data_IF_971371900975
#
_entry.id   IF_971371900975
#
_cell.length_a   1.000
_cell.length_b   1.000
_cell.length_c   1.000
_cell.angle_alpha   90.00
_cell.angle_beta   90.00
_cell.angle_gamma   90.00
#
_symmetry.space_group_name_H-M   'P 1'
#
loop_
_entity.id
_entity.type
_entity.pdbx_description
1 polymer ?
#
# COMPACT_ATOMS: atom_id res chain seq x y z
N UNK A 1 6.09 7.45 15.00
CA UNK A 1 6.76 7.94 13.84
C UNK A 1 6.45 6.59 12.83
N UNK A 2 6.25 6.94 11.72
CA UNK A 2 5.98 6.43 10.56
C UNK A 2 7.03 5.38 10.50
N UNK A 3 6.74 4.11 10.59
CA UNK A 3 8.09 3.07 10.77
C UNK A 3 7.53 2.45 8.75
N UNK A 4 8.94 2.26 8.26
CA UNK A 4 9.18 1.86 6.86
C UNK A 4 9.06 0.23 6.90
N UNK A 5 8.34 -0.61 6.47
CA UNK A 5 8.45 -2.04 6.89
C UNK A 5 9.66 -2.49 5.60
N UNK A 6 10.68 -3.14 6.01
CA UNK A 6 12.03 -3.69 4.89
C UNK A 6 11.49 -5.14 4.61
N UNK A 7 12.08 -5.82 3.48
CA UNK A 7 12.22 -6.69 3.09
C UNK A 7 13.30 -6.76 1.83
N UNK A 8 14.28 -7.87 2.38
CA UNK A 8 15.44 -8.01 1.34
C UNK A 8 14.72 -8.65 0.03
N UNK A 9 13.91 -9.48 -0.28
CA UNK A 9 13.02 -9.76 -1.78
C UNK A 9 11.82 -9.82 -1.28
N UNK A 10 11.33 -9.52 -3.28
CA UNK A 10 9.92 -9.49 -3.23
C UNK A 10 9.48 -10.85 -2.97
N UNK A 11 9.98 -12.06 -2.76
CA UNK A 11 9.26 -13.23 -2.71
C UNK A 11 8.80 -13.24 -0.82
N UNK A 12 9.69 -12.58 -0.07
CA UNK A 12 9.60 -12.44 1.30
C UNK A 12 8.43 -11.39 1.56
N UNK A 13 8.31 -10.36 0.80
CA UNK A 13 7.38 -9.48 0.54
C UNK A 13 5.99 -9.64 0.17
N UNK A 14 5.76 -10.77 -1.00
CA UNK A 14 4.71 -11.34 -1.11
C UNK A 14 3.99 -12.49 -0.49
N UNK A 15 4.98 -13.06 0.19
CA UNK A 15 4.77 -14.47 1.46
C UNK A 15 3.88 -13.81 2.44
N UNK A 16 4.58 -12.72 3.18
CA UNK A 16 3.96 -11.64 4.11
C UNK A 16 2.87 -10.56 3.95
N UNK A 17 2.42 -10.50 2.50
CA UNK A 17 1.32 -9.97 1.88
C UNK A 17 -0.27 -10.69 1.46
N UNK A 18 0.38 -12.72 1.36
CA UNK A 18 -0.81 -13.50 1.38
C UNK A 18 -1.78 -13.11 3.13
N UNK A 19 -0.56 -12.75 3.79
CA UNK A 19 -1.89 -12.86 5.09
C UNK A 19 -2.40 -11.60 5.05
N UNK A 20 -4.13 -11.84 5.14
CA UNK A 20 -4.86 -10.91 5.13
C UNK A 20 -4.80 -9.67 5.91
N UNK A 21 -4.37 -9.90 7.29
CA UNK A 21 -4.85 -9.26 8.16
C UNK A 21 -3.14 -7.96 7.94
N UNK A 22 -1.86 -8.28 6.98
CA UNK A 22 -1.00 -7.65 7.22
C UNK A 22 -1.30 -6.34 5.70
N UNK A 23 -2.03 -7.29 5.27
CA UNK A 23 -2.81 -6.12 4.22
C UNK A 23 -3.55 -5.23 4.50
N UNK A 24 -4.30 -5.85 5.13
CA UNK A 24 -4.97 -4.79 5.77
C UNK A 24 -4.73 -3.75 6.58
N UNK A 25 -3.85 -3.85 7.21
CA UNK A 25 -2.61 -2.87 8.26
C UNK A 25 -2.60 -2.12 7.02
N UNK A 26 -1.81 -2.48 6.10
CA UNK A 26 -0.94 -1.45 5.13
C UNK A 26 -1.93 -0.62 4.64
N UNK A 27 -3.12 -0.72 4.47
CA UNK A 27 -4.03 -0.09 3.42
C UNK A 27 -4.81 1.09 4.39
N UNK A 28 -4.76 0.38 5.68
CA UNK A 28 -5.58 1.18 6.50
C UNK A 28 -4.84 2.58 7.45
N UNK A 29 -3.47 1.68 7.51
CA UNK A 29 -2.37 2.97 7.93
C UNK A 29 -1.51 3.91 7.24
N UNK A 30 -1.44 3.37 5.42
CA UNK A 30 -1.02 4.18 4.35
C UNK A 30 0.70 3.80 4.85
N UNK A 31 0.86 2.51 5.28
CA UNK A 31 2.30 2.38 5.84
C UNK A 31 3.55 2.10 4.14
N UNK A 32 4.47 2.55 4.17
CA UNK A 32 5.21 2.54 3.39
C UNK A 32 5.79 1.10 3.27
N UNK A 33 6.43 0.46 2.01
CA UNK A 33 7.11 -0.94 2.34
C UNK A 33 8.14 -0.57 1.77
N UNK A 34 9.23 -0.79 2.24
CA UNK A 34 10.45 -1.15 0.94
C UNK A 34 10.84 -2.37 0.98
N UNK A 35 11.17 -2.83 -0.57
CA UNK A 35 11.57 -3.87 -0.60
C UNK A 35 12.92 -3.78 -1.89
N UNK A 36 13.85 -4.75 -1.14
CA UNK A 36 15.14 -4.55 -1.98
C UNK A 36 15.51 -2.85 -2.31
N UNK A 37 15.50 -1.89 -1.46
CA UNK A 37 15.32 -0.40 -1.86
C UNK A 37 14.57 0.05 -2.68
N UNK A 38 13.42 -0.88 -2.77
CA UNK A 38 12.10 0.10 -3.50
C UNK A 38 11.45 0.36 -2.97
N UNK A 39 11.10 1.47 -2.93
CA UNK A 39 9.41 1.99 -1.68
C UNK A 39 8.03 1.61 -2.47
N UNK A 40 7.23 1.12 -1.94
CA UNK A 40 6.20 0.26 -2.45
C UNK A 40 4.89 1.59 -1.27
N UNK A 41 3.82 2.04 -1.69
CA UNK A 41 3.16 2.66 -1.49
C UNK A 41 1.53 1.93 -2.10
N UNK A 42 0.69 1.34 -0.52
CA UNK A 42 -0.26 0.66 -1.55
C UNK A 42 -1.55 2.21 -0.96
N UNK A 43 -2.38 2.63 -1.87
CA UNK A 43 -3.01 3.59 -1.74
C UNK A 43 -4.28 2.44 -1.61
N UNK A 44 -5.58 3.02 -0.62
CA UNK A 44 -6.43 2.80 -0.79
C UNK A 44 -7.42 3.45 -1.38
N UNK A 45 -7.76 2.81 -2.76
CA UNK A 45 -8.40 3.59 -3.48
C UNK A 45 -10.04 3.82 -3.46
N UNK A 46 -10.11 3.76 -2.47
CA UNK A 46 -11.53 3.94 -1.99
C UNK A 46 -12.22 5.44 -1.71
N UNK A 47 -10.99 6.20 -2.14
CA UNK A 47 -10.97 7.74 -1.52
C UNK A 47 -11.28 8.51 -3.12
N UNK A 48 -10.94 8.19 -4.21
CA UNK A 48 -10.86 8.72 -5.52
C UNK A 48 -11.95 8.49 -6.25
N UNK A 49 -13.13 7.84 -5.88
CA UNK A 49 -13.83 7.48 -7.06
C UNK A 49 -14.98 8.76 -6.49
N UNK A 50 -15.03 9.47 -6.12
CA UNK A 50 -15.41 11.00 -6.24
C UNK A 50 -15.37 12.58 -6.27
N UNK A 51 -13.87 12.12 -7.13
CA UNK A 51 -13.57 13.21 -8.00
C UNK A 51 -13.40 13.04 -9.71
N UNK A 52 -14.08 12.74 -9.89
CA UNK A 52 -14.34 12.57 -11.31
C UNK A 52 -15.98 12.66 -12.14
N UNK A 53 -16.93 12.90 -11.79
CA UNK A 53 -18.32 13.22 -12.47
C UNK A 53 -18.65 15.12 -11.70
N UNK A 54 -17.83 15.83 -12.76
CA UNK A 54 -18.62 17.54 -12.67
C UNK A 54 -17.83 18.02 -13.16
N UNK A 55 -17.25 18.09 -14.56
CA UNK A 55 -17.25 19.07 -15.49
C UNK A 55 -17.38 18.65 -17.03
N UNK A 56 -18.41 18.34 -17.45
CA UNK A 56 -18.60 18.19 -18.85
C UNK A 56 -19.05 19.04 -19.00
N UNK A 57 -19.35 20.02 -20.04
CA UNK A 57 -20.02 21.34 -20.53
C UNK A 57 -21.13 21.57 -20.27
#
# INVERSE_FOLDING_TARGET
MKYIKYFETFEEYEDWMKNESNTEEVFESEEKICVDGLILSHTNKSFEESIAEGDDE
#
